data_IF_812963024518
#
_entry.id   IF_812963024518
#
_cell.length_a   1.000
_cell.length_b   1.000
_cell.length_c   1.000
_cell.angle_alpha   90.00
_cell.angle_beta   90.00
_cell.angle_gamma   90.00
#
_symmetry.space_group_name_H-M   'P 1'
#
loop_
_entity.id
_entity.type
_entity.pdbx_description
1 polymer ?
#
# COMPACT_ATOMS: atom_id res chain seq x y z
N UNK A 1 -16.93 -42.60 -6.12
CA UNK A 1 -17.75 -41.64 -5.85
C UNK A 1 -16.42 -40.86 -4.58
N UNK A 2 -16.65 -39.56 -5.54
CA UNK A 2 -15.80 -38.46 -4.51
C UNK A 2 -16.40 -38.11 -3.72
N UNK A 3 -16.31 -38.13 -2.27
CA UNK A 3 -17.46 -37.56 -1.49
C UNK A 3 -16.67 -35.94 -1.12
N UNK A 4 -17.51 -35.15 -1.09
CA UNK A 4 -17.03 -33.59 -1.05
C UNK A 4 -17.38 -33.75 0.27
N UNK A 5 -16.03 -33.34 1.26
CA UNK A 5 -16.00 -33.10 2.61
C UNK A 5 -16.01 -32.20 3.04
N UNK A 6 -17.18 -31.86 3.91
CA UNK A 6 -17.51 -30.26 4.29
C UNK A 6 -16.32 -29.84 4.90
N UNK A 7 -15.80 -28.34 4.03
CA UNK A 7 -15.25 -27.35 5.49
C UNK A 7 -15.76 -26.42 5.89
N UNK A 8 -15.73 -26.75 7.03
CA UNK A 8 -16.49 -25.61 8.03
C UNK A 8 -15.77 -24.42 7.85
N UNK A 9 -16.79 -23.12 8.01
CA UNK A 9 -16.50 -22.09 7.85
C UNK A 9 -15.69 -21.67 8.67
N UNK A 10 -14.17 -20.72 8.41
CA UNK A 10 -13.17 -20.90 9.49
C UNK A 10 -13.94 -19.26 10.15
N UNK A 11 -13.88 -18.82 10.98
CA UNK A 11 -14.18 -17.70 12.07
C UNK A 11 -12.96 -16.80 11.03
N UNK A 12 -13.47 -15.95 10.58
CA UNK A 12 -12.24 -14.45 9.83
C UNK A 12 -12.29 -13.70 11.48
N UNK A 13 -11.19 -13.82 12.19
CA UNK A 13 -10.48 -12.57 13.24
C UNK A 13 -10.18 -11.45 12.16
N UNK A 14 -11.00 -9.88 13.10
CA UNK A 14 -10.69 -8.88 12.58
C UNK A 14 -9.39 -8.42 13.12
N UNK A 15 -8.65 -7.88 12.61
CA UNK A 15 -7.21 -7.25 12.50
C UNK A 15 -7.26 -6.37 13.95
N UNK A 16 -6.81 -6.46 14.82
CA UNK A 16 -6.31 -5.41 15.76
C UNK A 16 -6.03 -4.27 15.65
N UNK A 17 -5.92 -2.85 16.50
CA UNK A 17 -5.78 -2.08 15.82
C UNK A 17 -4.44 -1.79 15.94
N UNK A 18 -3.42 -2.10 16.59
CA UNK A 18 -2.21 -2.38 16.04
C UNK A 18 -1.54 -2.89 14.59
N UNK A 19 -2.07 -4.18 14.45
CA UNK A 19 -2.08 -4.23 12.92
C UNK A 19 -2.64 -3.27 11.68
N UNK A 20 -4.05 -2.77 11.94
CA UNK A 20 -4.55 -2.18 11.08
C UNK A 20 -3.82 -0.43 10.63
N UNK A 21 -3.01 -0.34 12.18
CA UNK A 21 -2.04 0.78 11.95
C UNK A 21 -0.95 0.41 11.37
N UNK A 22 -0.47 -0.84 11.48
CA UNK A 22 0.76 -1.07 11.19
C UNK A 22 0.20 -1.30 9.49
N UNK A 23 -0.45 -1.72 9.26
CA UNK A 23 -1.30 -1.70 7.61
C UNK A 23 -1.24 -0.28 6.95
N UNK A 24 -1.65 0.73 7.76
CA UNK A 24 -1.91 2.26 7.03
C UNK A 24 -0.28 2.30 7.01
N UNK A 25 0.79 2.87 7.72
CA UNK A 25 1.66 3.05 7.16
C UNK A 25 2.54 2.02 5.84
N UNK A 26 1.90 0.71 6.20
CA UNK A 26 2.65 -0.18 4.77
C UNK A 26 2.15 0.82 3.68
N UNK A 27 0.75 0.77 3.69
CA UNK A 27 0.11 0.98 2.88
C UNK A 27 0.31 2.50 2.11
N UNK A 28 0.87 3.63 3.17
CA UNK A 28 1.68 4.77 3.05
C UNK A 28 3.01 4.97 2.03
N UNK A 29 3.46 3.83 2.55
CA UNK A 29 5.11 3.34 2.00
C UNK A 29 4.94 3.21 0.76
N UNK A 30 4.41 1.75 0.30
CA UNK A 30 4.14 1.04 -0.92
C UNK A 30 3.33 2.04 -1.63
N UNK A 31 2.45 3.12 -1.30
CA UNK A 31 1.86 4.22 -2.51
C UNK A 31 2.81 5.12 -2.50
N UNK A 32 4.01 5.57 -1.93
CA UNK A 32 4.86 6.40 -2.07
C UNK A 32 6.02 5.50 -3.21
N UNK A 33 6.11 4.74 -2.80
CA UNK A 33 6.66 3.84 -3.70
C UNK A 33 6.18 3.53 -5.45
N UNK A 34 4.66 3.35 -5.51
CA UNK A 34 4.22 3.30 -6.77
C UNK A 34 3.97 4.44 -7.08
N UNK A 35 4.16 5.36 -6.32
CA UNK A 35 4.21 7.08 -7.09
C UNK A 35 5.78 7.24 -7.58
N UNK A 36 7.01 6.60 -6.96
CA UNK A 36 8.27 6.95 -7.43
C UNK A 36 8.42 6.19 -8.71
N UNK A 37 7.73 5.47 -8.41
CA UNK A 37 7.81 4.01 -9.96
C UNK A 37 6.71 4.77 -11.06
N UNK A 38 5.89 5.66 -11.12
CA UNK A 38 4.90 6.11 -12.09
C UNK A 38 5.48 7.40 -12.01
N UNK A 39 6.13 8.18 -11.69
CA UNK A 39 6.80 8.72 -12.33
C UNK A 39 8.43 8.63 -12.95
N UNK A 40 9.07 7.83 -12.62
CA UNK A 40 10.05 7.21 -13.50
C UNK A 40 9.43 6.52 -14.66
N UNK A 41 8.36 5.99 -15.10
CA UNK A 41 7.74 5.53 -16.35
C UNK A 41 7.05 6.67 -17.14
N UNK A 42 6.73 7.34 -16.31
CA UNK A 42 6.34 8.39 -16.83
C UNK A 42 7.35 9.33 -18.01
N UNK A 43 8.48 9.78 -17.06
CA UNK A 43 9.87 10.09 -18.28
C UNK A 43 9.68 9.30 -19.67
N UNK A 44 9.29 7.77 -19.67
CA UNK A 44 9.68 7.34 -20.93
C UNK A 44 8.58 7.23 -21.92
N UNK A 45 7.24 7.45 -21.17
CA UNK A 45 5.57 7.16 -21.56
C UNK A 45 5.51 7.88 -23.01
N UNK A 46 5.00 7.15 -23.76
CA UNK A 46 4.53 7.93 -25.19
C UNK A 46 2.69 7.12 -25.46
N UNK A 47 1.97 8.04 -26.57
CA UNK A 47 0.73 7.55 -26.78
C UNK A 47 -0.40 7.46 -24.95
N UNK A 48 -0.96 6.62 -25.72
CA UNK A 48 -1.78 6.45 -24.49
C UNK A 48 -1.30 5.94 -22.83
N UNK A 49 0.42 5.34 -22.82
CA UNK A 49 0.94 5.35 -21.76
C UNK A 49 1.14 7.04 -20.94
N UNK A 50 1.00 7.81 -21.47
CA UNK A 50 1.17 9.09 -20.31
C UNK A 50 -0.51 9.42 -19.87
N UNK A 51 -1.56 9.13 -20.75
CA UNK A 51 -2.16 9.29 -19.41
C UNK A 51 -2.60 8.44 -18.50
N UNK A 52 -2.31 7.06 -19.08
CA UNK A 52 -2.06 5.78 -17.71
C UNK A 52 -1.31 6.60 -16.50
N UNK A 53 -0.09 7.06 -17.00
CA UNK A 53 0.99 7.37 -15.64
C UNK A 53 0.62 8.41 -15.02
N UNK A 54 0.31 9.20 -15.56
CA UNK A 54 -0.40 10.91 -15.31
C UNK A 54 -1.71 10.38 -14.24
N UNK A 55 -2.89 9.56 -14.75
CA UNK A 55 -3.81 9.34 -13.43
C UNK A 55 -3.00 8.58 -12.49
N UNK A 56 -2.07 7.86 -12.19
CA UNK A 56 -1.59 7.22 -11.51
C UNK A 56 -0.88 7.55 -10.32
N UNK A 57 0.16 8.95 -11.18
CA UNK A 57 0.87 9.81 -10.28
C UNK A 57 -0.60 10.59 -9.70
N UNK A 58 -1.30 11.31 -10.36
CA UNK A 58 -2.59 11.65 -9.42
C UNK A 58 -3.12 11.22 -8.52
N UNK A 59 -3.43 9.69 -8.63
CA UNK A 59 -4.33 8.71 -7.78
C UNK A 59 -3.39 8.25 -6.92
N UNK A 60 -1.69 8.50 -6.60
CA UNK A 60 -0.75 7.89 -5.72
C UNK A 60 -0.97 9.46 -4.49
N UNK A 61 -0.70 10.41 -5.69
CA UNK A 61 -0.55 11.86 -4.74
C UNK A 61 -1.67 12.27 -3.65
N UNK A 62 -2.95 11.81 -4.36
CA UNK A 62 -4.67 12.15 -3.55
C UNK A 62 -4.43 10.94 -2.36
N UNK A 63 -4.14 9.46 -2.81
CA UNK A 63 -4.15 8.87 -1.88
C UNK A 63 -3.10 8.64 -0.79
N UNK A 64 -1.84 9.16 -1.12
CA UNK A 64 -0.81 9.57 0.17
C UNK A 64 -1.25 11.25 1.01
N UNK A 65 -2.62 11.54 0.94
CA UNK A 65 -2.59 12.83 0.89
C UNK A 65 -3.58 12.51 1.67
N UNK A 66 -4.62 11.39 1.66
CA UNK A 66 -5.91 10.28 2.42
C UNK A 66 -4.98 9.93 3.49
N UNK A 67 -3.80 8.97 3.30
CA UNK A 67 -3.25 8.78 4.36
C UNK A 67 -2.58 9.03 5.46
N UNK A 68 -1.85 10.14 4.82
CA UNK A 68 -1.50 11.07 5.86
C UNK A 68 -2.39 11.54 7.10
N UNK A 69 -3.22 12.40 6.39
CA UNK A 69 -4.49 12.16 7.19
C UNK A 69 -4.89 11.50 7.84
N UNK A 70 -4.77 10.62 7.83
CA UNK A 70 -5.88 8.81 8.74
C UNK A 70 -4.61 8.81 9.37
N UNK A 71 -3.15 8.33 9.13
CA UNK A 71 -2.15 8.68 10.57
C UNK A 71 -2.18 9.62 11.88
N UNK A 72 -2.31 10.76 10.63
CA UNK A 72 -2.38 11.94 12.03
C UNK A 72 -3.40 11.87 12.89
N UNK A 73 -4.64 11.65 12.60
CA UNK A 73 -6.18 11.28 12.85
C UNK A 73 -5.67 10.14 13.99
N UNK A 74 -4.84 9.41 14.15
CA UNK A 74 -4.97 7.99 14.52
C UNK A 74 -3.41 8.25 15.79
N UNK A 75 -3.10 9.77 15.59
CA UNK A 75 -2.01 9.99 16.48
C UNK A 75 -0.65 9.42 16.63
N UNK A 76 -0.52 8.42 15.65
CA UNK A 76 0.72 7.64 14.47
C UNK A 76 1.64 8.43 14.34
N UNK A 77 3.22 8.63 14.74
CA UNK A 77 4.50 9.12 14.56
C UNK A 77 5.10 8.51 13.32
N UNK A 78 5.56 8.77 12.32
CA UNK A 78 6.78 7.81 11.43
C UNK A 78 7.51 8.88 11.59
N UNK A 79 8.77 8.36 12.04
CA UNK A 79 10.20 8.99 12.19
C UNK A 79 10.66 8.08 10.90
N UNK A 80 11.65 8.48 10.27
CA UNK A 80 12.47 8.03 8.73
C UNK A 80 13.17 6.79 9.12
N UNK A 81 13.45 6.20 10.32
CA UNK A 81 14.54 5.01 10.91
C UNK A 81 12.87 4.10 10.26
N UNK A 82 12.07 4.06 10.73
CA UNK A 82 10.64 3.56 11.07
C UNK A 82 9.88 2.85 9.57
N UNK A 83 10.35 4.25 8.74
CA UNK A 83 10.13 4.48 7.01
C UNK A 83 10.63 3.60 6.50
N UNK A 84 12.08 3.37 6.81
CA UNK A 84 12.72 2.33 5.85
C UNK A 84 13.26 1.51 6.35
N UNK A 85 12.85 0.96 7.47
CA UNK A 85 12.67 -0.65 7.74
C UNK A 85 11.55 -1.21 7.58
N UNK A 86 9.97 -0.69 7.33
CA UNK A 86 9.06 -0.85 6.80
C UNK A 86 8.95 -1.39 4.73
N UNK A 87 9.92 -0.01 4.98
CA UNK A 87 10.44 -0.32 2.98
C UNK A 87 10.71 -1.45 2.64
N UNK A 88 11.92 -1.53 3.37
CA UNK A 88 12.82 -2.99 3.45
C UNK A 88 12.05 -4.59 3.56
N UNK A 89 11.12 -4.29 4.53
CA UNK A 89 10.21 -5.34 4.98
C UNK A 89 8.91 -5.33 3.91
N UNK A 90 8.64 -4.22 2.73
CA UNK A 90 7.51 -4.64 2.13
C UNK A 90 8.24 -5.06 0.66
N UNK A 91 9.55 -4.98 0.94
CA UNK A 91 10.44 -5.45 -0.51
C UNK A 91 10.78 -7.02 -0.24
N UNK A 92 11.01 -7.46 0.59
CA UNK A 92 10.88 -8.87 1.24
C UNK A 92 9.31 -9.59 0.81
N UNK A 93 8.54 -8.98 0.95
CA UNK A 93 6.80 -9.27 1.35
C UNK A 93 6.80 -9.64 -1.04
N UNK A 94 7.86 -8.92 -1.40
CA UNK A 94 7.22 -8.60 -3.05
C UNK A 94 8.12 -9.91 -3.62
N UNK A 95 9.13 -10.56 -3.19
CA UNK A 95 10.44 -11.32 -3.64
C UNK A 95 9.37 -12.95 -3.41
#
# INVERSE_FOLDING_TARGET
MIYETYIKESKIIDKTDEEKSLDLVKSLIKTKMDLELANKNFEFADGELVDYYAYQIKANQAKINYLLKKIKRRGLIIDNIQERDIRNLTKQEAM
#
